data_IF_929049632687
#
_entry.id   IF_929049632687
#
_cell.length_a   1.000
_cell.length_b   1.000
_cell.length_c   1.000
_cell.angle_alpha   90.00
_cell.angle_beta   90.00
_cell.angle_gamma   90.00
#
_symmetry.space_group_name_H-M   'P 1'
#
loop_
_entity.id
_entity.type
_entity.pdbx_description
1 polymer ?
#
# COMPACT_ATOMS: atom_id res chain seq x y z
N UNK A 1 -59.39 48.48 -43.00
CA UNK A 1 -58.32 47.08 -43.37
C UNK A 1 -57.35 47.74 -42.70
N UNK A 2 -57.18 46.54 -41.77
CA UNK A 2 -56.13 47.12 -40.56
C UNK A 2 -54.97 45.80 -41.12
N UNK A 3 -54.01 46.88 -40.99
CA UNK A 3 -52.29 46.83 -41.42
C UNK A 3 -52.37 45.93 -40.27
N UNK A 4 -51.59 44.57 -40.40
CA UNK A 4 -51.20 43.82 -39.34
C UNK A 4 -49.48 44.10 -39.52
N UNK A 5 -49.12 44.63 -38.75
CA UNK A 5 -47.58 44.98 -38.41
C UNK A 5 -46.64 43.47 -37.93
N UNK A 6 -46.05 43.20 -39.39
CA UNK A 6 -45.26 42.07 -38.99
C UNK A 6 -43.80 41.90 -38.47
N UNK A 7 -43.55 42.90 -37.60
CA UNK A 7 -42.64 43.38 -36.88
C UNK A 7 -42.62 42.57 -35.28
N UNK A 8 -43.87 42.85 -34.88
CA UNK A 8 -44.18 42.45 -33.52
C UNK A 8 -43.96 40.75 -33.28
N UNK A 9 -44.52 40.15 -34.60
CA UNK A 9 -43.98 38.81 -34.57
C UNK A 9 -42.68 38.08 -34.46
N UNK A 10 -41.72 38.74 -34.74
CA UNK A 10 -40.39 38.57 -34.74
C UNK A 10 -39.93 38.87 -33.92
N UNK A 11 -40.35 39.89 -32.73
CA UNK A 11 -39.55 40.49 -31.71
C UNK A 11 -39.70 39.06 -30.70
N UNK A 12 -41.19 38.62 -30.62
CA UNK A 12 -41.40 37.58 -29.55
C UNK A 12 -40.36 36.47 -29.50
N UNK A 13 -40.29 36.02 -30.96
CA UNK A 13 -39.18 34.73 -31.30
C UNK A 13 -38.04 35.23 -30.98
N UNK A 14 -37.59 35.80 -31.34
CA UNK A 14 -35.59 35.82 -30.63
C UNK A 14 -35.44 36.64 -29.50
N UNK A 15 -36.82 36.95 -28.25
CA UNK A 15 -36.76 37.10 -27.02
C UNK A 15 -36.43 35.33 -26.52
N UNK A 16 -37.90 34.16 -27.17
CA UNK A 16 -37.39 32.88 -26.92
C UNK A 16 -36.10 32.38 -26.76
N UNK A 17 -35.45 32.55 -28.04
CA UNK A 17 -34.08 32.07 -28.20
C UNK A 17 -33.02 32.56 -27.18
N UNK A 18 -32.98 33.58 -27.04
CA UNK A 18 -32.21 34.50 -25.98
C UNK A 18 -32.06 33.83 -24.59
N UNK A 19 -33.65 33.23 -24.22
CA UNK A 19 -33.42 32.67 -22.95
C UNK A 19 -33.45 31.09 -22.44
N UNK A 20 -33.17 30.10 -23.76
CA UNK A 20 -32.62 28.64 -23.63
C UNK A 20 -31.44 28.78 -24.03
N UNK A 21 -30.64 29.83 -24.16
CA UNK A 21 -28.92 29.73 -24.39
C UNK A 21 -27.96 29.83 -22.67
N UNK A 22 -28.67 29.96 -21.59
CA UNK A 22 -28.04 29.98 -20.54
C UNK A 22 -28.25 29.26 -19.83
N UNK A 23 -28.08 27.99 -19.71
CA UNK A 23 -27.66 26.62 -18.14
C UNK A 23 -27.34 25.70 -19.18
N UNK A 24 -26.08 25.67 -19.60
CA UNK A 24 -24.86 24.66 -19.49
C UNK A 24 -23.96 25.11 -18.25
N UNK A 25 -24.40 25.16 -16.83
CA UNK A 25 -23.82 25.20 -15.57
C UNK A 25 -23.06 23.73 -16.02
N UNK A 26 -21.99 23.57 -16.45
CA UNK A 26 -21.14 22.45 -16.56
C UNK A 26 -20.46 22.81 -15.45
N UNK A 27 -21.21 21.76 -14.32
CA UNK A 27 -20.98 20.97 -13.40
C UNK A 27 -19.41 20.34 -13.74
N UNK A 28 -18.20 21.47 -13.89
CA UNK A 28 -17.15 20.23 -13.66
C UNK A 28 -16.96 20.26 -11.97
N UNK A 29 -17.46 18.68 -11.73
CA UNK A 29 -17.09 18.38 -10.77
C UNK A 29 -15.48 18.51 -10.80
N UNK A 30 -15.37 19.12 -9.80
CA UNK A 30 -13.56 19.36 -9.30
C UNK A 30 -13.20 17.58 -8.71
N UNK A 31 -13.28 16.82 -9.56
CA UNK A 31 -12.55 15.77 -8.61
C UNK A 31 -12.01 16.11 -7.79
N UNK A 32 -12.45 16.62 -6.77
CA UNK A 32 -11.74 16.98 -5.57
C UNK A 32 -10.61 15.60 -5.22
N UNK A 33 -9.67 16.08 -5.36
CA UNK A 33 -8.52 14.69 -5.16
C UNK A 33 -8.60 14.19 -3.41
N UNK A 34 -9.71 12.96 -4.15
CA UNK A 34 -10.16 11.84 -2.55
C UNK A 34 -8.57 11.58 -2.64
N UNK A 35 -7.45 11.78 -2.27
CA UNK A 35 -6.43 10.55 -1.88
C UNK A 35 -7.13 9.84 -1.65
N UNK A 36 -7.28 8.74 -1.94
CA UNK A 36 -7.35 7.49 -1.34
C UNK A 36 -6.22 6.81 -0.53
N UNK A 37 -6.71 6.55 0.82
CA UNK A 37 -5.88 5.99 1.67
C UNK A 37 -4.84 4.90 0.97
N UNK A 38 -3.82 4.94 1.40
CA UNK A 38 -2.41 3.65 0.49
C UNK A 38 -2.68 2.90 1.50
N UNK A 39 -3.20 1.45 1.22
CA UNK A 39 -2.84 0.42 2.67
C UNK A 39 -1.20 0.22 2.12
N UNK A 40 -1.12 -0.67 3.14
CA UNK A 40 0.35 -1.67 3.18
C UNK A 40 0.20 -2.16 1.99
N UNK A 41 -0.28 -2.64 0.99
CA UNK A 41 -0.38 -3.17 -0.82
C UNK A 41 -0.46 -2.02 -1.44
N UNK A 42 -0.76 -1.17 -1.15
CA UNK A 42 -0.79 0.24 -1.97
C UNK A 42 0.77 0.91 -2.41
N UNK A 43 1.08 0.75 -0.94
CA UNK A 43 2.27 0.86 -0.81
C UNK A 43 3.42 0.15 -1.54
N UNK A 44 3.45 -1.13 -1.28
CA UNK A 44 4.18 -1.92 -2.31
C UNK A 44 4.47 -2.38 -3.70
N UNK A 45 2.70 -2.24 -4.40
CA UNK A 45 2.67 -2.19 -4.94
C UNK A 45 3.23 -1.00 -6.18
N UNK A 46 3.18 0.55 -5.28
CA UNK A 46 3.63 2.00 -5.80
C UNK A 46 4.87 1.96 -5.78
N UNK A 47 5.54 1.33 -5.05
CA UNK A 47 7.34 1.83 -4.96
C UNK A 47 8.33 0.60 -5.79
N UNK A 48 8.80 1.61 -6.19
CA UNK A 48 9.94 0.38 -7.25
C UNK A 48 10.94 -0.26 -6.21
N UNK A 49 11.19 0.19 -4.85
CA UNK A 49 12.24 -0.65 -3.91
C UNK A 49 11.42 -1.74 -3.48
N UNK A 50 10.22 -2.01 -3.81
CA UNK A 50 9.73 -3.33 -3.85
C UNK A 50 9.38 -4.08 -4.63
N UNK A 51 9.93 -4.42 -5.77
CA UNK A 51 9.38 -4.89 -7.29
C UNK A 51 9.54 -6.53 -6.79
N UNK A 52 10.64 -7.09 -6.09
CA UNK A 52 10.94 -8.47 -5.72
C UNK A 52 9.30 -8.97 -4.79
N UNK A 53 8.97 -7.99 -4.05
CA UNK A 53 8.20 -8.82 -2.88
C UNK A 53 6.99 -8.02 -3.18
N UNK A 54 6.59 -7.28 -4.28
CA UNK A 54 5.45 -7.06 -5.26
C UNK A 54 5.36 -7.98 -6.34
N UNK A 55 5.88 -8.79 -6.79
CA UNK A 55 5.96 -10.14 -7.94
C UNK A 55 5.93 -10.96 -7.12
N UNK A 56 6.19 -11.40 -5.78
CA UNK A 56 6.02 -12.56 -4.79
C UNK A 56 4.72 -12.03 -4.28
N UNK A 57 3.83 -11.10 -3.81
CA UNK A 57 2.69 -10.67 -3.37
C UNK A 57 1.38 -11.14 -4.21
N UNK A 58 1.69 -10.50 -5.74
CA UNK A 58 0.87 -10.80 -7.00
C UNK A 58 0.87 -11.90 -7.13
N UNK A 59 1.89 -12.97 -7.61
CA UNK A 59 1.91 -14.44 -8.33
C UNK A 59 1.55 -15.41 -7.31
N UNK A 60 1.28 -14.78 -5.99
CA UNK A 60 0.55 -15.74 -4.73
C UNK A 60 -0.62 -15.29 -4.34
N UNK A 61 -1.46 -14.16 -4.88
CA UNK A 61 -3.12 -13.99 -4.82
C UNK A 61 -2.79 -13.07 -3.16
N UNK A 62 -1.55 -12.56 -2.73
CA UNK A 62 -1.54 -11.95 -1.58
C UNK A 62 -2.38 -11.04 -1.26
N UNK A 63 -2.59 -10.18 -1.88
CA UNK A 63 -2.80 -8.63 -1.66
C UNK A 63 -3.93 -7.97 -1.08
N UNK A 64 -5.05 -9.13 -0.92
CA UNK A 64 -6.23 -8.94 -0.43
C UNK A 64 -5.94 -9.51 1.41
N UNK A 65 -4.87 -9.79 2.05
CA UNK A 65 -4.48 -10.14 2.85
C UNK A 65 -3.65 -9.49 3.67
N UNK A 66 -2.68 -8.46 2.79
CA UNK A 66 -2.52 -7.31 3.36
C UNK A 66 -2.88 -6.12 3.53
N UNK A 67 -4.43 -6.32 3.44
CA UNK A 67 -5.22 -4.75 3.22
C UNK A 67 -5.88 -4.88 4.98
N UNK A 68 -5.60 -6.31 5.61
CA UNK A 68 -6.29 -6.72 6.95
C UNK A 68 -5.64 -5.08 7.43
N UNK A 69 -6.64 -4.45 8.73
CA UNK A 69 -6.06 -4.10 10.04
C UNK A 69 -5.42 -4.23 11.08
N UNK A 70 -4.90 -2.95 11.32
CA UNK A 70 -3.51 -3.26 12.47
C UNK A 70 -2.43 -4.19 12.08
N UNK A 71 -2.07 -4.08 11.33
CA UNK A 71 -0.87 -5.12 10.73
C UNK A 71 0.44 -3.68 10.63
N UNK A 72 1.47 -4.74 11.23
CA UNK A 72 3.15 -4.25 10.73
C UNK A 72 3.91 -5.19 9.96
N UNK A 73 3.94 -5.05 8.76
CA UNK A 73 4.95 -5.31 7.62
C UNK A 73 6.16 -5.11 7.87
N UNK A 74 7.23 -6.27 8.13
CA UNK A 74 8.39 -5.85 7.98
C UNK A 74 9.21 -6.51 6.62
N UNK A 75 9.22 -4.97 5.47
CA UNK A 75 9.43 -5.51 4.31
C UNK A 75 10.61 -5.23 3.91
N UNK A 76 11.30 -6.62 3.50
CA UNK A 76 12.62 -6.52 2.72
C UNK A 76 12.78 -5.91 1.27
N UNK A 77 13.49 -5.09 1.31
CA UNK A 77 13.00 -4.26 0.06
C UNK A 77 14.07 -4.94 -1.09
N UNK A 78 14.63 -4.41 -2.23
CA UNK A 78 15.23 -5.41 -3.36
C UNK A 78 16.36 -5.68 -3.21
N UNK A 79 17.57 -4.66 -2.70
CA UNK A 79 18.38 -4.84 -2.08
C UNK A 79 18.49 -5.98 -0.86
N UNK A 80 17.72 -6.06 -0.40
CA UNK A 80 17.71 -7.24 0.88
C UNK A 80 17.57 -8.71 0.56
N UNK A 81 16.63 -8.54 -0.70
CA UNK A 81 16.51 -10.00 -1.63
C UNK A 81 18.12 -10.15 -2.05
N UNK A 82 18.65 -9.13 -2.82
CA UNK A 82 19.84 -9.35 -3.83
C UNK A 82 20.62 -10.02 -2.99
N UNK A 83 20.84 -9.59 -1.98
CA UNK A 83 22.28 -9.58 -1.09
C UNK A 83 21.81 -11.04 0.01
N UNK A 84 20.61 -11.90 -0.23
CA UNK A 84 20.19 -13.02 0.42
C UNK A 84 20.19 -13.76 -0.61
N UNK A 85 20.09 -13.37 -1.72
CA UNK A 85 20.52 -14.36 -3.05
C UNK A 85 18.66 -15.41 -2.96
N UNK A 86 18.17 -14.17 -2.86
CA UNK A 86 16.74 -14.79 -3.00
C UNK A 86 15.86 -13.83 -4.16
N UNK A 87 15.70 -14.69 -5.17
CA UNK A 87 14.54 -14.01 -6.27
C UNK A 87 12.88 -14.18 -5.92
N UNK A 88 12.44 -13.54 -6.47
CA UNK A 88 10.89 -13.42 -6.81
C UNK A 88 10.32 -14.80 -7.19
N UNK A 89 11.27 -15.54 -8.29
CA UNK A 89 11.44 -16.76 -9.17
C UNK A 89 11.25 -18.01 -8.17
N UNK A 90 12.23 -17.78 -7.33
CA UNK A 90 12.26 -19.00 -6.18
C UNK A 90 11.38 -19.41 -5.27
N UNK A 91 10.85 -18.13 -4.37
CA UNK A 91 10.07 -18.24 -3.73
C UNK A 91 8.48 -18.38 -5.05
N UNK A 92 8.24 -18.03 -6.04
CA UNK A 92 7.35 -18.30 -6.74
C UNK A 92 6.87 -19.79 -7.30
N UNK A 93 7.87 -20.17 -7.20
CA UNK A 93 8.20 -21.94 -7.62
C UNK A 93 8.23 -22.56 -6.23
N UNK A 94 8.03 -22.56 -5.19
CA UNK A 94 7.76 -23.33 -4.39
C UNK A 94 5.45 -23.40 -4.33
N UNK A 95 5.34 -24.35 -3.02
CA UNK A 95 3.61 -23.98 -3.24
C UNK A 95 3.17 -23.17 -2.64
N UNK A 96 1.98 -22.79 -3.28
CA UNK A 96 1.47 -21.21 -2.62
C UNK A 96 1.31 -20.92 -1.30
N UNK A 97 1.32 -22.39 -0.25
CA UNK A 97 1.44 -22.15 1.14
C UNK A 97 2.75 -21.96 1.76
N UNK A 98 3.83 -22.50 0.87
CA UNK A 98 5.23 -22.07 1.22
C UNK A 98 5.69 -20.49 1.15
N UNK A 99 4.70 -19.93 -0.14
CA UNK A 99 5.26 -18.54 -0.44
C UNK A 99 4.41 -17.79 0.24
N UNK A 100 2.98 -18.07 0.62
CA UNK A 100 2.43 -17.41 1.67
C UNK A 100 2.64 -17.47 2.82
N UNK A 101 3.27 -18.06 3.63
CA UNK A 101 4.15 -18.76 4.87
C UNK A 101 5.56 -17.46 4.63
N UNK A 102 6.08 -17.20 3.98
CA UNK A 102 7.35 -16.72 3.44
C UNK A 102 6.55 -15.27 3.57
N UNK A 103 5.71 -14.40 3.18
CA UNK A 103 5.05 -13.07 3.22
C UNK A 103 4.83 -13.40 4.58
N UNK A 104 4.32 -14.11 4.94
CA UNK A 104 3.34 -13.89 6.27
C UNK A 104 4.19 -13.78 7.52
N UNK A 105 5.49 -14.60 7.91
CA UNK A 105 6.30 -14.73 8.72
C UNK A 105 6.84 -13.09 8.89
N UNK A 106 6.82 -12.67 7.40
CA UNK A 106 7.46 -10.90 7.91
C UNK A 106 6.04 -9.77 8.39
N UNK A 107 5.05 -10.54 8.98
CA UNK A 107 3.97 -9.93 9.31
C UNK A 107 3.37 -10.28 10.18
N UNK A 108 3.20 -8.92 11.46
CA UNK A 108 2.98 -8.85 13.18
C UNK A 108 1.48 -8.74 12.42
N UNK A 109 0.33 -8.94 13.67
CA UNK A 109 -0.98 -8.84 13.51
C UNK A 109 -1.39 -7.61 14.73
N UNK A 110 -0.45 -6.46 14.81
CA UNK A 110 -0.33 -5.61 16.03
C UNK A 110 0.21 -4.17 15.01
N UNK A 111 -0.86 -3.42 15.05
CA UNK A 111 -0.14 -1.83 14.41
C UNK A 111 1.46 -1.20 15.25
N UNK A 112 2.25 -1.14 15.10
CA UNK A 112 3.17 -1.11 16.00
C UNK A 112 4.57 -0.37 14.90
N UNK A 113 4.92 1.14 15.95
CA UNK A 113 5.79 2.18 15.05
C UNK A 113 6.82 1.80 15.77
N UNK A 114 8.47 2.19 15.19
CA UNK A 114 9.53 1.40 15.59
C UNK A 114 10.16 2.21 17.01
N UNK A 115 9.20 2.87 17.42
CA UNK A 115 9.61 3.20 19.00
C UNK A 115 8.74 2.57 20.04
N UNK A 116 7.32 1.92 19.23
CA UNK A 116 6.97 0.91 20.16
C UNK A 116 7.60 -0.58 20.29
N UNK A 117 8.02 -0.58 19.52
CA UNK A 117 8.23 -2.14 18.97
C UNK A 117 9.75 -2.21 20.32
N UNK A 118 9.29 -3.33 21.10
CA UNK A 118 10.10 -3.62 22.42
C UNK A 118 10.95 -5.07 22.11
N UNK A 119 12.02 -5.22 22.87
CA UNK A 119 12.56 -6.45 22.92
C UNK A 119 11.67 -7.46 23.22
N UNK A 120 11.16 -7.99 22.84
CA UNK A 120 10.25 -9.56 23.25
C UNK A 120 10.04 -10.41 21.51
N UNK A 121 9.41 -11.38 21.82
CA UNK A 121 8.90 -11.96 20.94
C UNK A 121 7.68 -11.83 19.99
N UNK A 122 7.06 -11.53 19.13
CA UNK A 122 5.78 -11.05 18.65
C UNK A 122 5.52 -12.37 17.70
N UNK A 123 4.00 -12.68 17.93
CA UNK A 123 3.24 -13.74 16.90
C UNK A 123 3.30 -13.32 15.46
N UNK A 124 3.87 -14.01 14.07
CA UNK A 124 3.43 -13.74 13.55
C UNK A 124 1.98 -13.83 12.66
N UNK A 125 1.97 -13.56 11.57
CA UNK A 125 0.38 -14.25 10.79
C UNK A 125 0.82 -16.16 10.84
N UNK A 126 1.86 -16.50 10.96
CA UNK A 126 1.73 -17.79 10.47
C UNK A 126 1.87 -18.85 11.89
N UNK A 127 0.82 -19.09 12.40
CA UNK A 127 0.56 -19.99 13.68
C UNK A 127 1.75 -21.00 14.01
N UNK A 128 2.46 -20.56 15.21
CA UNK A 128 3.25 -20.73 16.14
C UNK A 128 4.47 -20.08 15.29
N UNK A 129 4.88 -19.53 14.52
CA UNK A 129 5.84 -18.93 14.13
C UNK A 129 5.92 -17.18 15.13
N UNK A 130 7.00 -16.75 15.21
CA UNK A 130 7.30 -15.46 15.89
C UNK A 130 8.74 -14.67 15.39
N UNK A 131 8.37 -13.17 15.09
CA UNK A 131 9.48 -12.73 15.20
C UNK A 131 10.48 -12.72 16.72
N UNK A 132 11.37 -12.48 16.87
CA UNK A 132 11.59 -12.14 17.95
C UNK A 132 12.95 -10.73 17.98
N UNK A 133 12.43 -9.89 18.50
CA UNK A 133 13.36 -8.33 18.87
C UNK A 133 14.16 -8.51 19.80
N UNK A 134 15.66 -8.05 19.50
CA UNK A 134 15.93 -7.53 20.28
C UNK A 134 16.94 -6.21 20.22
N UNK A 135 17.98 -5.81 21.26
CA UNK A 135 18.55 -4.57 20.91
C UNK A 135 20.12 -5.10 20.33
N UNK A 136 20.78 -4.47 19.73
CA UNK A 136 22.34 -4.35 19.44
C UNK A 136 23.04 -4.16 20.54
N UNK A 137 23.85 -5.35 20.86
CA UNK A 137 25.14 -5.14 21.74
C UNK A 137 25.30 -3.78 21.94
N UNK A 138 25.90 -2.82 20.75
CA UNK A 138 26.97 -2.06 20.57
C UNK A 138 25.91 -0.83 20.24
N UNK A 139 24.57 -1.08 20.19
CA UNK A 139 24.12 0.20 20.16
C UNK A 139 22.41 -0.22 20.78
N UNK A 140 22.12 0.48 21.58
CA UNK A 140 20.58 0.23 21.93
C UNK A 140 19.63 0.72 21.26
N UNK A 141 19.90 1.04 20.61
CA UNK A 141 18.74 2.08 19.86
C UNK A 141 18.11 1.76 18.25
N UNK A 142 19.66 0.37 18.05
CA UNK A 142 19.08 -0.57 16.88
C UNK A 142 18.77 -1.99 17.05
N UNK A 143 17.20 -2.01 16.87
CA UNK A 143 16.47 -3.37 16.58
C UNK A 143 17.28 -4.30 15.95
N UNK A 144 17.31 -5.49 16.02
CA UNK A 144 17.65 -6.61 15.28
C UNK A 144 16.57 -7.64 15.57
N UNK A 145 15.94 -7.89 14.63
CA UNK A 145 14.85 -8.83 13.74
C UNK A 145 15.29 -10.85 13.74
N UNK A 146 14.73 -11.54 14.52
CA UNK A 146 15.39 -12.87 14.56
C UNK A 146 16.83 -12.93 14.60
N UNK A 147 18.24 -12.14 15.13
CA UNK A 147 19.12 -11.68 14.71
C UNK A 147 19.93 -11.41 13.22
N UNK A 148 19.14 -11.70 12.73
CA UNK A 148 19.29 -11.27 11.42
C UNK A 148 19.15 -9.83 10.40
N UNK A 149 18.32 -9.24 10.77
CA UNK A 149 17.75 -8.08 10.25
C UNK A 149 17.52 -6.94 10.64
N UNK A 150 17.83 -5.63 10.39
CA UNK A 150 18.29 -4.22 11.08
C UNK A 150 16.83 -3.76 10.12
N UNK A 151 16.15 -3.07 10.91
CA UNK A 151 15.05 -1.55 10.36
C UNK A 151 16.14 -0.71 9.89
N UNK A 152 15.79 -0.65 8.43
CA UNK A 152 16.98 0.43 7.46
C UNK A 152 15.47 1.91 7.08
N UNK A 153 14.81 1.63 7.15
CA UNK A 153 13.46 2.63 6.91
C UNK A 153 12.64 2.83 7.43
N UNK A 154 12.48 3.53 8.78
CA UNK A 154 11.34 3.33 10.14
C UNK A 154 9.79 4.09 9.89
N UNK A 155 8.78 3.09 10.13
CA UNK A 155 7.23 4.28 10.29
C UNK A 155 7.35 4.53 8.79
N UNK A 156 7.11 3.66 7.93
CA UNK A 156 6.40 3.95 6.41
C UNK A 156 5.10 3.93 6.31
N UNK A 157 4.08 4.69 6.69
CA UNK A 157 2.57 4.63 6.71
C UNK A 157 1.77 4.49 5.99
N UNK A 158 1.04 3.21 6.11
CA UNK A 158 -0.11 2.82 5.30
C UNK A 158 -1.39 2.55 6.55
N UNK A 159 -2.69 2.98 5.78
CA UNK A 159 -3.89 3.77 6.36
C UNK A 159 -4.23 2.16 7.00
N UNK A 160 -3.69 0.96 6.71
CA UNK A 160 -4.39 -0.77 7.89
C UNK A 160 -3.12 -0.89 8.74
N UNK A 161 -1.92 -0.14 8.69
CA UNK A 161 -1.21 -0.45 9.58
C UNK A 161 0.40 0.26 9.56
N UNK A 162 1.76 -0.27 9.59
CA UNK A 162 3.10 0.05 9.24
C UNK A 162 4.46 -0.48 8.49
N UNK A 163 4.68 0.25 7.52
CA UNK A 163 6.14 -0.77 7.10
C UNK A 163 7.45 -0.61 7.70
N UNK A 164 7.80 -1.12 8.15
CA UNK A 164 9.53 -1.06 8.42
C UNK A 164 9.81 -1.79 7.53
N UNK A 165 10.96 -1.26 7.02
CA UNK A 165 11.84 -1.74 5.61
C UNK A 165 12.96 -2.73 6.06
N UNK A 166 13.10 -3.47 5.83
CA UNK A 166 14.66 -4.40 6.38
C UNK A 166 15.21 -4.25 5.33
N UNK A 167 17.21 -4.74 5.73
CA UNK A 167 17.73 -4.95 5.19
C UNK A 167 18.47 -6.18 4.69
N UNK A 168 17.33 -7.41 5.35
CA UNK A 168 17.36 -8.56 4.97
C UNK A 168 16.14 -9.76 5.16
N UNK A 169 15.61 -10.21 4.67
CA UNK A 169 14.43 -11.20 4.73
C UNK A 169 14.50 -12.04 5.84
N UNK A 170 13.44 -12.37 6.51
CA UNK A 170 13.44 -12.61 8.21
C UNK A 170 13.32 -14.55 7.77
N UNK A 171 13.57 -14.75 6.70
CA UNK A 171 13.48 -16.47 6.43
C UNK A 171 14.65 -16.67 5.81
N UNK A 172 15.24 -17.91 6.35
CA UNK A 172 16.44 -18.12 4.97
C UNK A 172 15.73 -19.10 4.20
N UNK A 173 15.58 -19.11 2.76
CA UNK A 173 15.47 -20.14 2.04
C UNK A 173 16.53 -20.83 1.61
N UNK A 174 16.62 -22.47 1.80
CA UNK A 174 17.77 -23.22 1.46
C UNK A 174 17.12 -23.36 -0.23
#
# INVERSE_FOLDING_TARGET
MKKINFIGRYAAFFLIVTFFSGIVTSCTEKDSDIVKPKTITDVILQNSEFSTLREIILANDLSDALRTENLTLFAPNDAAFKNSNITSAKINSMTKDSARAFVFKHIIGQNQTYETLKTQKYSTLVKGDSIIITNRTTDPTTLILNGLANVITKNVNADNGTIQVINKPLVVVK
#
